data_IF_089322376174
#
_entry.id   IF_089322376174
#
_cell.length_a   1.000
_cell.length_b   1.000
_cell.length_c   1.000
_cell.angle_alpha   90.00
_cell.angle_beta   90.00
_cell.angle_gamma   90.00
#
_symmetry.space_group_name_H-M   'P 1'
#
loop_
_entity.id
_entity.type
_entity.pdbx_description
1 polymer ?
#
# COMPACT_ATOMS: atom_id res chain seq x y z
N UNK A 1 -30.00 -4.41 14.82
CA UNK A 1 -29.42 -5.32 14.17
C UNK A 1 -28.12 -6.28 14.61
N UNK A 2 -28.46 -7.18 15.12
CA UNK A 2 -27.23 -7.72 15.37
C UNK A 2 -26.16 -8.51 14.74
N UNK A 3 -25.12 -7.92 14.02
CA UNK A 3 -24.62 -8.51 13.10
C UNK A 3 -23.37 -9.04 13.92
N UNK A 4 -23.18 -10.12 13.87
CA UNK A 4 -21.98 -10.80 14.25
C UNK A 4 -20.85 -10.09 14.44
N UNK A 5 -20.56 -9.68 15.84
CA UNK A 5 -18.78 -9.21 16.17
C UNK A 5 -17.97 -9.78 15.65
N UNK A 6 -17.90 -11.26 16.07
CA UNK A 6 -17.20 -12.14 15.31
C UNK A 6 -16.90 -12.06 13.84
N UNK A 7 -17.95 -12.15 13.05
CA UNK A 7 -17.83 -12.73 11.75
C UNK A 7 -17.04 -11.34 11.39
N UNK A 8 -17.28 -10.17 12.08
CA UNK A 8 -16.76 -8.46 11.24
C UNK A 8 -15.05 -9.07 11.82
N UNK A 9 -14.90 -9.30 12.92
CA UNK A 9 -13.23 -9.84 13.01
C UNK A 9 -12.47 -10.83 12.04
N UNK A 10 -13.17 -11.56 12.16
CA UNK A 10 -12.63 -12.29 10.88
C UNK A 10 -12.27 -11.77 9.82
N UNK A 11 -13.46 -11.52 9.33
CA UNK A 11 -13.38 -10.72 8.08
C UNK A 11 -12.21 -9.23 7.74
N UNK A 12 -11.94 -8.54 8.99
CA UNK A 12 -10.98 -7.84 8.91
C UNK A 12 -9.66 -8.25 9.22
N UNK A 13 -9.71 -9.55 9.62
CA UNK A 13 -7.83 -10.72 9.75
C UNK A 13 -8.36 -10.94 8.20
N UNK A 14 -9.05 -11.48 8.06
CA UNK A 14 -8.78 -12.17 6.59
C UNK A 14 -8.46 -11.05 5.49
N UNK A 15 -8.54 -10.14 5.44
CA UNK A 15 -8.61 -8.74 4.61
C UNK A 15 -7.15 -8.43 4.52
N UNK A 16 -6.23 -8.40 5.80
CA UNK A 16 -5.11 -7.84 6.45
C UNK A 16 -3.78 -9.24 5.85
N UNK A 17 -4.69 -10.25 6.23
CA UNK A 17 -3.50 -11.75 5.98
C UNK A 17 -3.65 -11.52 3.97
N UNK A 18 -4.70 -10.83 3.67
CA UNK A 18 -4.70 -11.31 1.97
C UNK A 18 -3.67 -9.86 1.59
N UNK A 19 -3.92 -8.73 2.20
CA UNK A 19 -2.97 -7.67 1.94
C UNK A 19 -1.74 -8.01 2.18
N UNK A 20 -1.07 -8.81 3.01
CA UNK A 20 -0.09 -9.48 3.44
C UNK A 20 0.62 -9.92 2.29
N UNK A 21 0.07 -10.82 1.72
CA UNK A 21 0.03 -12.15 0.62
C UNK A 21 0.44 -11.25 -0.62
N UNK A 22 -0.54 -10.21 -0.98
CA UNK A 22 -0.42 -9.46 -2.18
C UNK A 22 0.85 -8.76 -1.73
N UNK A 23 1.44 -8.37 -0.72
CA UNK A 23 2.69 -7.88 -0.74
C UNK A 23 4.00 -8.59 -0.52
N UNK A 24 3.69 -9.76 -0.28
CA UNK A 24 4.85 -10.53 -0.43
C UNK A 24 5.01 -10.92 -1.98
N UNK A 25 3.90 -11.39 -2.76
CA UNK A 25 3.85 -11.57 -4.19
C UNK A 25 4.72 -10.27 -4.98
N UNK A 26 4.32 -9.02 -4.68
CA UNK A 26 4.93 -7.98 -5.26
C UNK A 26 6.43 -7.82 -4.89
N UNK A 27 6.73 -8.13 -3.78
CA UNK A 27 8.29 -8.27 -3.08
C UNK A 27 8.72 -9.39 -4.27
N UNK A 28 8.36 -10.48 -4.15
CA UNK A 28 8.93 -11.81 -5.01
C UNK A 28 9.15 -11.59 -6.25
N UNK A 29 8.52 -10.86 -7.10
CA UNK A 29 8.11 -10.25 -8.59
C UNK A 29 9.01 -9.28 -8.81
N UNK A 30 8.75 -8.16 -8.04
CA UNK A 30 9.29 -6.81 -8.54
C UNK A 30 10.90 -6.81 -8.38
N UNK A 31 11.30 -7.82 -6.95
CA UNK A 31 12.24 -8.00 -6.15
C UNK A 31 13.18 -9.18 -7.07
N UNK A 32 12.68 -9.29 -7.58
CA UNK A 32 13.21 -10.35 -8.93
C UNK A 32 13.26 -10.22 -10.44
N UNK A 33 12.60 -9.11 -10.39
CA UNK A 33 12.87 -8.30 -11.80
C UNK A 33 14.08 -6.99 -11.30
N UNK A 34 13.80 -6.07 -10.26
CA UNK A 34 15.31 -5.68 -9.85
C UNK A 34 16.49 -6.26 -10.17
N UNK A 35 16.52 -8.13 -9.27
CA UNK A 35 17.99 -8.31 -8.86
C UNK A 35 18.30 -8.83 -10.92
N UNK A 36 17.24 -9.19 -11.47
CA UNK A 36 18.16 -9.84 -13.23
C UNK A 36 18.21 -8.94 -13.70
N UNK A 37 17.25 -7.38 -13.70
CA UNK A 37 17.97 -6.31 -15.13
C UNK A 37 19.31 -6.12 -14.78
N UNK A 38 19.65 -5.72 -13.08
CA UNK A 38 21.01 -5.72 -12.78
C UNK A 38 21.34 -4.07 -13.39
N UNK A 39 21.92 -3.04 -12.55
CA UNK A 39 22.23 -1.67 -13.36
C UNK A 39 23.49 -2.12 -14.10
N UNK A 40 23.47 -1.60 -15.76
CA UNK A 40 24.09 -1.59 -16.62
C UNK A 40 24.45 -0.77 -17.44
N UNK A 41 25.45 -0.89 -17.87
CA UNK A 41 26.28 0.25 -18.73
C UNK A 41 25.79 0.25 -20.08
N UNK A 42 24.83 1.14 -20.20
CA UNK A 42 24.69 1.48 -21.47
C UNK A 42 25.36 2.67 -22.74
N UNK A 43 25.40 1.84 -24.17
CA UNK A 43 26.46 3.17 -24.54
C UNK A 43 24.89 3.80 -25.72
N UNK A 44 24.81 4.86 -25.24
CA UNK A 44 24.26 5.80 -25.53
C UNK A 44 24.68 7.06 -26.92
N UNK A 45 23.97 6.94 -27.79
CA UNK A 45 23.93 8.18 -28.95
C UNK A 45 23.40 9.39 -28.82
N UNK A 46 24.06 10.45 -28.87
CA UNK A 46 22.98 11.87 -28.64
C UNK A 46 23.71 12.65 -30.10
N UNK A 47 23.26 13.77 -30.29
CA UNK A 47 23.14 15.09 -31.46
C UNK A 47 24.40 15.41 -31.22
N UNK A 48 25.17 15.44 -30.37
CA UNK A 48 26.40 15.56 -30.17
C UNK A 48 27.52 15.16 -30.02
N UNK A 49 27.39 13.73 -29.38
CA UNK A 49 28.48 12.92 -29.47
C UNK A 49 27.65 11.53 -28.39
N UNK A 50 29.25 10.66 -28.32
CA UNK A 50 28.59 8.88 -27.78
C UNK A 50 29.26 8.93 -26.10
N UNK A 51 28.69 8.41 -25.36
CA UNK A 51 29.25 8.33 -23.96
C UNK A 51 28.62 7.26 -23.81
N UNK A 52 28.96 6.18 -22.78
CA UNK A 52 28.55 4.91 -21.68
C UNK A 52 28.14 5.63 -20.58
N UNK A 53 26.86 5.03 -20.40
CA UNK A 53 25.89 5.73 -19.28
C UNK A 53 25.06 4.79 -18.85
N UNK A 54 25.43 5.07 -17.09
CA UNK A 54 25.38 3.69 -16.43
C UNK A 54 23.89 4.25 -16.16
N UNK A 55 22.80 2.95 -16.70
CA UNK A 55 21.20 3.33 -16.51
C UNK A 55 20.99 1.97 -15.14
N UNK A 56 20.88 2.67 -13.87
CA UNK A 56 20.43 1.98 -12.94
C UNK A 56 19.23 1.22 -12.81
N UNK A 57 18.72 0.53 -12.06
CA UNK A 57 17.55 0.15 -11.49
C UNK A 57 16.14 1.07 -12.15
N UNK A 58 15.19 1.31 -11.97
CA UNK A 58 14.09 1.86 -12.44
C UNK A 58 13.85 2.28 -11.01
N UNK A 59 13.60 4.05 -10.49
CA UNK A 59 13.07 4.27 -9.39
C UNK A 59 11.67 3.89 -8.81
N UNK A 60 10.66 3.47 -10.45
CA UNK A 60 9.33 2.90 -9.98
C UNK A 60 9.34 1.37 -9.65
N UNK A 61 10.01 0.61 -9.79
CA UNK A 61 10.24 -0.36 -9.13
C UNK A 61 10.92 -0.56 -7.72
N UNK A 62 11.60 0.37 -7.72
CA UNK A 62 12.36 0.39 -6.22
C UNK A 62 11.09 1.09 -5.28
N UNK A 63 9.76 2.15 -6.06
CA UNK A 63 8.79 2.22 -5.26
C UNK A 63 8.26 1.04 -5.05
N UNK A 64 7.36 1.19 -5.45
CA UNK A 64 6.63 -0.37 -5.59
C UNK A 64 6.77 -1.44 -4.61
N UNK A 65 8.46 -1.48 -4.32
CA UNK A 65 9.07 -2.68 -3.50
C UNK A 65 9.12 -1.97 -2.14
N UNK A 66 9.13 -0.78 -1.96
CA UNK A 66 9.16 0.13 -0.86
C UNK A 66 7.64 0.09 -0.50
N UNK A 67 6.43 0.40 -1.29
CA UNK A 67 5.19 0.35 -0.58
C UNK A 67 4.49 -1.59 -0.16
N UNK A 68 5.53 -2.38 -0.70
CA UNK A 68 5.60 -3.79 -0.50
C UNK A 68 5.54 -3.87 0.64
N UNK A 69 7.03 -3.21 1.32
CA UNK A 69 7.88 -3.13 2.76
C UNK A 69 7.01 -2.58 3.25
N UNK A 70 6.27 -1.59 3.45
CA UNK A 70 5.62 -0.87 4.06
C UNK A 70 4.41 -1.25 4.65
N UNK A 71 3.72 -2.17 3.68
CA UNK A 71 2.58 -2.88 4.25
C UNK A 71 2.59 -3.81 5.43
N UNK A 72 3.98 -3.86 5.98
CA UNK A 72 3.95 -5.35 6.90
C UNK A 72 4.32 -4.49 7.87
N UNK A 73 4.74 -3.31 7.76
CA UNK A 73 4.97 -1.97 9.08
C UNK A 73 3.12 -1.32 8.96
N UNK A 74 2.58 -1.23 8.21
CA UNK A 74 1.34 -0.52 8.34
C UNK A 74 0.11 -1.55 9.18
N UNK A 75 0.14 -2.87 8.40
CA UNK A 75 -0.49 -4.34 9.09
C UNK A 75 -0.28 -4.81 10.26
N UNK A 76 0.97 -4.60 10.73
CA UNK A 76 1.23 -4.79 12.15
C UNK A 76 0.51 -3.99 12.68
N UNK A 77 0.83 -2.50 12.83
CA UNK A 77 0.72 -1.55 13.38
C UNK A 77 -1.02 -1.78 14.28
N UNK A 78 -1.34 -1.68 12.85
CA UNK A 78 -3.15 -2.02 12.76
C UNK A 78 -3.51 -3.59 13.16
N UNK A 79 -2.72 -4.25 13.67
CA UNK A 79 -3.14 -5.53 14.19
C UNK A 79 -2.96 -5.19 15.30
N UNK A 80 -1.86 -4.71 15.83
CA UNK A 80 -1.72 -4.34 17.22
C UNK A 80 -3.13 -3.02 17.61
N UNK A 81 -3.32 -2.23 17.10
CA UNK A 81 -4.11 -1.33 16.87
C UNK A 81 -5.73 -2.05 17.69
N UNK A 82 -5.95 -2.84 16.34
CA UNK A 82 -7.05 -3.74 16.17
C UNK A 82 -7.77 -4.38 17.87
N UNK A 83 -6.13 -4.92 18.60
CA UNK A 83 -6.57 -5.15 19.94
C UNK A 83 -6.61 -4.20 21.40
N UNK A 84 -6.19 -3.45 21.02
CA UNK A 84 -6.32 -1.89 22.08
C UNK A 84 -7.54 -1.00 21.51
N UNK A 85 -8.79 -1.09 22.36
CA UNK A 85 -10.16 -0.63 22.57
C UNK A 85 -9.43 1.02 21.47
N UNK A 86 -10.38 0.99 19.97
CA UNK A 86 -9.80 2.34 19.57
C UNK A 86 -10.79 3.49 20.19
N UNK A 87 -12.24 2.77 21.32
CA UNK A 87 -12.93 4.02 22.33
C UNK A 87 -11.94 4.36 23.46
N UNK A 88 -10.99 4.12 23.79
CA UNK A 88 -10.08 4.38 24.80
C UNK A 88 -9.10 5.50 24.53
N UNK A 89 -8.56 5.85 23.13
CA UNK A 89 -7.25 6.42 22.75
C UNK A 89 -7.85 6.75 21.15
N UNK A 90 -8.65 8.41 20.83
CA UNK A 90 -8.63 8.99 20.02
C UNK A 90 -7.47 8.89 19.31
N UNK A 91 -6.46 9.37 19.65
CA UNK A 91 -5.19 9.08 19.02
C UNK A 91 -4.50 8.20 18.38
N UNK A 92 -5.00 7.07 18.55
CA UNK A 92 -4.61 5.57 18.06
C UNK A 92 -5.84 5.65 17.33
N UNK A 93 -7.00 5.95 17.02
CA UNK A 93 -7.83 5.94 16.07
C UNK A 93 -7.13 6.72 14.48
N UNK A 94 -7.23 8.24 14.99
CA UNK A 94 -6.38 9.21 14.17
C UNK A 94 -5.53 8.12 13.35
N UNK A 95 -3.91 7.69 14.15
CA UNK A 95 -2.57 7.09 13.11
C UNK A 95 -3.10 6.24 12.37
N UNK A 96 -4.37 5.11 13.17
CA UNK A 96 -4.53 4.11 12.24
C UNK A 96 -5.46 4.49 10.71
N UNK A 97 -6.10 5.56 10.69
CA UNK A 97 -6.41 6.67 9.32
C UNK A 97 -5.39 6.67 8.55
N UNK A 98 -4.55 7.57 9.08
CA UNK A 98 -3.26 7.97 8.16
C UNK A 98 -2.81 6.57 7.84
N UNK A 99 -2.15 5.24 8.71
CA UNK A 99 -1.47 4.39 7.82
C UNK A 99 -2.35 3.40 6.90
N UNK A 100 -3.37 3.38 6.62
CA UNK A 100 -4.40 3.10 5.80
C UNK A 100 -4.50 4.03 4.47
N UNK A 101 -4.59 5.20 4.90
CA UNK A 101 -4.88 6.37 3.71
C UNK A 101 -3.02 6.42 2.92
N UNK A 102 -2.39 6.27 3.95
CA UNK A 102 -0.54 6.18 3.19
C UNK A 102 -0.31 5.19 2.12
N UNK A 103 -1.20 4.17 3.12
CA UNK A 103 -0.94 2.84 2.64
C UNK A 103 -1.14 3.08 1.01
N UNK A 104 -2.87 3.57 1.14
CA UNK A 104 -3.70 3.58 -0.33
C UNK A 104 -3.19 4.05 -1.43
N UNK A 105 -2.97 5.77 -0.70
CA UNK A 105 -2.17 6.40 -1.90
C UNK A 105 -0.91 5.73 -2.37
N UNK A 106 0.05 5.19 -1.60
CA UNK A 106 1.33 5.09 -1.87
C UNK A 106 1.02 3.77 -3.28
N UNK A 107 -0.02 2.98 -2.74
CA UNK A 107 -0.17 1.77 -3.63
C UNK A 107 -0.75 2.20 -5.16
N UNK A 108 -1.64 3.15 -4.79
CA UNK A 108 -2.19 3.60 -6.13
C UNK A 108 -0.70 4.11 -7.19
N UNK A 109 -0.11 5.26 -6.65
CA UNK A 109 1.38 5.57 -7.24
C UNK A 109 1.89 4.93 -7.63
N UNK A 110 2.34 3.42 -6.67
CA UNK A 110 3.42 3.05 -7.31
C UNK A 110 2.96 1.52 -8.37
N UNK A 111 1.46 0.78 -8.30
CA UNK A 111 1.55 0.03 -9.43
C UNK A 111 0.75 1.17 -10.67
N UNK A 112 0.93 2.22 -10.42
CA UNK A 112 0.54 3.42 -11.97
C UNK A 112 2.06 3.34 -12.56
N UNK A 113 3.15 3.75 -11.49
CA UNK A 113 4.29 4.30 -11.72
C UNK A 113 4.79 2.70 -12.67
N UNK A 114 4.41 1.77 -12.20
CA UNK A 114 5.46 0.83 -12.69
C UNK A 114 4.51 0.27 -14.12
N UNK A 115 3.06 0.33 -14.10
CA UNK A 115 2.59 0.31 -14.83
C UNK A 115 2.96 1.03 -16.12
N UNK A 116 2.86 2.38 -16.11
CA UNK A 116 3.78 3.10 -17.14
C UNK A 116 5.07 2.97 -17.41
N UNK A 117 5.57 2.71 -16.69
CA UNK A 117 7.22 2.14 -17.19
C UNK A 117 7.33 0.48 -18.05
N UNK A 118 6.30 -0.18 -17.50
CA UNK A 118 5.93 -1.40 -18.50
C UNK A 118 5.84 -0.94 -20.23
N UNK A 119 6.83 -1.26 -21.34
CA UNK A 119 6.79 -0.39 -21.99
C UNK A 119 7.22 0.66 -22.52
N UNK A 120 8.31 1.11 -21.79
CA UNK A 120 9.45 1.83 -22.18
C UNK A 120 10.86 1.33 -22.31
N UNK A 121 11.86 2.09 -22.60
CA UNK A 121 13.48 1.62 -22.80
C UNK A 121 13.39 0.51 -21.83
N UNK A 122 12.98 0.10 -20.78
CA UNK A 122 14.00 -0.52 -19.71
C UNK A 122 12.90 -1.68 -19.88
N UNK A 123 12.05 -1.95 -20.44
CA UNK A 123 11.37 -2.94 -20.61
C UNK A 123 10.69 -2.94 -22.19
N UNK A 124 10.84 -2.99 -22.90
CA UNK A 124 10.34 -3.17 -24.00
C UNK A 124 9.43 -4.12 -24.32
N UNK A 125 8.17 -3.71 -25.12
CA UNK A 125 7.21 -4.66 -25.69
C UNK A 125 7.27 -5.62 -26.33
N UNK A 126 8.30 -5.40 -26.81
CA UNK A 126 8.76 -7.02 -27.89
C UNK A 126 9.29 -7.88 -27.28
N UNK A 127 10.05 -8.10 -26.23
CA UNK A 127 10.38 -8.81 -25.00
C UNK A 127 9.83 -8.93 -24.07
N UNK A 128 9.58 -10.82 -24.26
CA UNK A 128 8.61 -11.29 -22.99
C UNK A 128 9.47 -11.22 -21.38
N UNK A 129 10.36 -10.47 -21.16
CA UNK A 129 11.47 -10.49 -20.04
C UNK A 129 10.73 -9.83 -18.46
N UNK A 130 9.25 -9.34 -19.09
CA UNK A 130 9.12 -8.23 -18.08
C UNK A 130 7.49 -8.88 -17.76
N UNK A 131 7.13 -10.18 -18.02
CA UNK A 131 6.06 -10.82 -17.41
C UNK A 131 5.95 -10.68 -15.90
N UNK A 132 6.88 -10.68 -15.33
CA UNK A 132 6.72 -10.73 -13.92
C UNK A 132 6.45 -9.13 -13.65
N UNK A 133 6.80 -8.10 -14.21
CA UNK A 133 6.35 -6.48 -13.75
C UNK A 133 5.21 -6.24 -13.92
N UNK A 134 4.31 -7.22 -14.76
CA UNK A 134 2.76 -7.15 -15.10
C UNK A 134 1.98 -7.64 -14.46
N UNK A 135 2.77 -8.79 -13.74
CA UNK A 135 2.21 -9.78 -12.32
C UNK A 135 2.34 -8.44 -11.44
N UNK A 136 3.33 -8.10 -10.86
CA UNK A 136 3.46 -6.61 -9.89
C UNK A 136 2.48 -5.84 -10.21
N UNK A 137 2.16 -5.60 -10.84
CA UNK A 137 1.36 -3.87 -11.40
C UNK A 137 -0.29 -4.80 -11.19
N UNK A 138 -0.67 -5.96 -11.70
CA UNK A 138 -1.70 -6.39 -11.20
C UNK A 138 -1.98 -7.04 -9.83
N UNK A 139 -1.16 -7.47 -8.78
CA UNK A 139 -0.61 -7.76 -7.47
C UNK A 139 -1.37 -6.26 -6.75
N UNK A 140 -0.50 -4.98 -7.27
CA UNK A 140 -0.35 -3.88 -6.53
C UNK A 140 -1.38 -2.67 -6.13
N UNK A 141 -1.96 -3.35 -7.95
CA UNK A 141 -3.78 -3.20 -8.32
C UNK A 141 -4.56 -3.28 -7.48
N UNK A 142 -4.33 -4.99 -7.41
CA UNK A 142 -5.79 -5.41 -5.83
C UNK A 142 -5.14 -5.53 -4.64
N UNK A 143 -4.03 -4.82 -4.33
CA UNK A 143 -3.30 -4.62 -3.19
C UNK A 143 -4.03 -3.16 -2.95
N UNK A 144 -4.13 -1.73 -3.96
CA UNK A 144 -4.53 -1.11 -3.55
C UNK A 144 -6.39 -0.96 -3.35
N UNK A 145 -6.92 -1.56 -4.53
CA UNK A 145 -8.57 -2.18 -4.02
C UNK A 145 -8.55 -2.75 -2.55
N UNK A 146 -7.91 -3.68 -2.04
CA UNK A 146 -8.21 -4.10 -0.68
C UNK A 146 -7.87 -3.23 0.84
N UNK A 147 -6.75 -1.95 0.11
CA UNK A 147 -6.60 -0.71 1.15
C UNK A 147 -8.08 0.02 1.12
N UNK A 148 -8.60 0.26 -0.38
CA UNK A 148 -10.07 1.08 -0.55
C UNK A 148 -10.80 0.48 0.39
N UNK A 149 -11.13 -1.07 0.34
CA UNK A 149 -11.89 -1.75 1.60
C UNK A 149 -11.95 -1.54 2.31
N UNK A 150 -10.76 -1.48 3.06
CA UNK A 150 -10.15 -1.34 4.99
C UNK A 150 -10.13 0.31 5.22
N UNK A 151 -10.00 0.47 4.42
CA UNK A 151 -10.07 2.43 4.79
C UNK A 151 -11.26 2.77 5.12
N UNK A 152 -11.95 2.98 3.80
CA UNK A 152 -13.59 3.26 4.46
C UNK A 152 -13.96 3.06 5.67
N UNK A 153 -14.37 1.90 6.11
CA UNK A 153 -14.98 1.33 7.18
C UNK A 153 -13.73 2.04 8.74
N UNK A 154 -12.43 1.93 8.57
CA UNK A 154 -11.55 2.39 9.41
C UNK A 154 -12.15 4.61 9.45
N UNK A 155 -12.71 5.04 8.60
CA UNK A 155 -12.70 5.91 8.41
C UNK A 155 -14.30 6.51 9.11
N UNK A 156 -14.72 5.83 8.57
CA UNK A 156 -16.70 5.85 9.06
C UNK A 156 -16.03 5.52 11.27
N UNK A 157 -15.75 4.84 11.30
CA UNK A 157 -15.53 4.60 12.89
C UNK A 157 -14.33 5.29 13.38
N UNK A 158 -13.76 5.82 12.93
CA UNK A 158 -12.97 6.67 14.07
C UNK A 158 -13.95 8.28 13.45
N UNK A 159 -14.60 8.54 12.81
CA UNK A 159 -15.65 9.72 12.85
C UNK A 159 -16.67 9.54 13.37
N UNK A 160 -17.35 8.35 13.62
CA UNK A 160 -18.36 7.93 14.89
C UNK A 160 -18.26 7.97 16.34
N UNK A 161 -16.79 7.56 16.50
CA UNK A 161 -15.91 6.90 17.46
C UNK A 161 -15.96 8.99 18.12
N UNK A 162 -15.16 9.52 17.68
CA UNK A 162 -14.78 10.85 17.94
C UNK A 162 -16.27 12.09 18.00
N UNK A 163 -17.53 11.56 17.04
CA UNK A 163 -18.48 12.40 17.55
C UNK A 163 -19.35 11.72 18.27
N UNK A 164 -18.78 10.49 19.46
CA UNK A 164 -20.04 10.13 20.22
C UNK A 164 -19.23 10.94 21.66
N UNK A 165 -17.51 10.81 21.52
CA UNK A 165 -17.17 11.25 22.60
C UNK A 165 -17.43 13.13 22.44
N UNK A 166 -17.86 13.55 21.65
CA UNK A 166 -17.80 14.96 21.47
C UNK A 166 -19.35 15.34 22.42
N UNK A 167 -20.53 14.33 22.15
CA UNK A 167 -21.62 14.15 22.65
C UNK A 167 -21.23 14.46 23.99
N UNK A 168 -20.57 12.59 24.75
CA UNK A 168 -20.49 12.55 25.95
C UNK A 168 -20.07 14.12 26.37
N UNK A 169 -18.95 14.55 26.78
CA UNK A 169 -18.56 14.98 27.17
C UNK A 169 -19.00 16.46 26.91
N UNK A 170 -20.26 17.07 25.95
CA UNK A 170 -21.53 17.80 26.38
C UNK A 170 -22.35 17.77 27.51
N UNK A 171 -22.65 16.48 27.35
CA UNK A 171 -23.75 16.15 29.03
C UNK A 171 -22.85 16.59 29.89
N UNK A 172 -21.97 15.70 30.01
CA UNK A 172 -21.41 16.27 30.91
C UNK A 172 -20.74 17.55 31.79
N UNK A 173 -20.96 18.46 31.13
CA UNK A 173 -20.25 20.12 31.05
C UNK A 173 -21.57 20.66 31.25
N UNK A 174 -23.01 20.73 30.62
CA UNK A 174 -24.02 21.38 31.63
C UNK A 174 -24.28 20.59 32.84
N UNK A 175 -24.03 21.77 33.29
CA UNK A 175 -24.79 22.66 34.78
C UNK A 175 -26.05 22.35 35.02
N UNK A 176 -26.82 21.55 35.74
CA UNK A 176 -28.23 22.10 36.29
C UNK A 176 -28.35 23.04 37.17
#
# INVERSE_FOLDING_TARGET
>A
MAINIAANRTVDVTLRALQLIFAIIVIVTDGYAIHVYRGHTDYVHFVYGNFYAYAGVPDEWGFLMFCAGWTFLGVIFLFFAAGISFAEHAVIGSVSVIVEVVALLSWLAGFIAVAVNVGSNPCPAEENDCVLLKVAVVFGALEWLLFMITTIPTIKLVFNSTRRQKTSTIETTTPV
#
